data_IF_773702556292
#
_entry.id   IF_773702556292
#
_cell.length_a   1.000
_cell.length_b   1.000
_cell.length_c   1.000
_cell.angle_alpha   90.00
_cell.angle_beta   90.00
_cell.angle_gamma   90.00
#
_symmetry.space_group_name_H-M   'P 1'
#
loop_
_entity.id
_entity.type
_entity.pdbx_description
1 polymer ?
#
# COMPACT_ATOMS: atom_id res chain seq x y z
N UNK A 1 18.81 24.80 -2.83
CA UNK A 1 19.10 24.23 -4.39
C UNK A 1 19.24 23.10 -4.89
N UNK A 2 20.69 22.75 -5.18
CA UNK A 2 21.75 21.71 -5.27
C UNK A 2 20.93 20.30 -5.38
N UNK A 3 20.43 19.59 -3.73
CA UNK A 3 20.20 19.00 -3.60
C UNK A 3 19.02 18.29 -4.65
N UNK A 4 17.68 19.18 -4.77
CA UNK A 4 16.98 19.04 -5.61
C UNK A 4 16.97 19.00 -6.69
N UNK A 5 17.93 19.15 -7.15
CA UNK A 5 18.52 18.55 -8.82
C UNK A 5 19.21 17.64 -8.78
N UNK A 6 20.02 16.90 -7.51
CA UNK A 6 20.30 15.72 -7.44
C UNK A 6 19.35 14.52 -6.94
N UNK A 7 18.08 14.72 -6.50
CA UNK A 7 17.05 14.03 -6.89
C UNK A 7 16.16 13.85 -8.07
N UNK A 8 15.99 15.29 -8.48
CA UNK A 8 15.58 14.75 -9.78
C UNK A 8 16.25 14.29 -10.63
N UNK A 9 17.61 13.81 -10.65
CA UNK A 9 18.36 13.36 -11.28
C UNK A 9 18.38 11.71 -11.30
N UNK A 10 18.55 11.37 -10.09
CA UNK A 10 18.32 9.92 -9.35
C UNK A 10 16.78 9.13 -10.16
N UNK A 11 15.93 10.06 -9.50
CA UNK A 11 14.55 9.93 -10.02
C UNK A 11 14.48 8.99 -11.23
N UNK A 12 14.92 10.45 -12.12
CA UNK A 12 15.02 10.28 -13.94
C UNK A 12 15.60 9.06 -14.31
N UNK A 13 16.95 8.75 -13.71
CA UNK A 13 17.96 7.62 -14.17
C UNK A 13 17.36 6.42 -13.58
N UNK A 14 17.00 6.06 -12.56
CA UNK A 14 16.30 4.94 -11.83
C UNK A 14 14.91 4.22 -12.89
N UNK A 15 14.19 5.49 -12.83
CA UNK A 15 13.02 5.37 -13.76
C UNK A 15 13.44 4.76 -15.17
N UNK A 16 14.13 5.18 -15.80
CA UNK A 16 14.86 5.11 -17.14
C UNK A 16 14.69 3.68 -17.30
N UNK A 17 16.02 3.49 -16.37
CA UNK A 17 16.66 1.96 -16.68
C UNK A 17 15.48 0.96 -16.52
N UNK A 18 14.33 1.37 -15.24
CA UNK A 18 13.05 0.27 -15.39
C UNK A 18 12.23 0.25 -16.50
N UNK A 19 11.86 1.06 -17.01
CA UNK A 19 11.44 1.37 -17.97
C UNK A 19 11.56 0.69 -19.37
N UNK A 20 13.03 1.08 -19.59
CA UNK A 20 13.30 0.87 -20.96
C UNK A 20 13.65 -0.98 -20.81
N UNK A 21 13.40 -1.81 -19.89
CA UNK A 21 13.01 -2.85 -19.70
C UNK A 21 11.61 -3.05 -20.66
N UNK A 22 11.39 -4.56 -21.47
CA UNK A 22 10.75 -5.09 -22.13
C UNK A 22 9.10 -5.49 -21.52
N UNK A 23 8.52 -4.66 -22.41
CA UNK A 23 7.15 -4.60 -21.19
C UNK A 23 6.13 -5.55 -22.25
N UNK A 24 5.97 -6.92 -20.99
CA UNK A 24 5.05 -8.60 -20.98
C UNK A 24 3.61 -7.58 -20.66
N UNK A 25 2.45 -7.70 -21.22
CA UNK A 25 1.50 -7.64 -20.45
C UNK A 25 0.88 -9.07 -20.09
N UNK A 26 1.35 -9.10 -18.89
CA UNK A 26 1.13 -11.01 -18.81
C UNK A 26 0.02 -11.21 -17.45
N UNK A 27 -0.15 -12.35 -17.64
CA UNK A 27 -1.33 -12.99 -15.87
C UNK A 27 -0.40 -12.46 -14.60
N UNK A 28 0.51 -12.54 -14.57
CA UNK A 28 1.59 -12.36 -13.09
C UNK A 28 1.49 -10.81 -13.30
N UNK A 29 1.71 -9.81 -14.38
CA UNK A 29 2.27 -7.99 -14.08
C UNK A 29 0.64 -8.11 -13.76
N UNK A 30 -0.71 -8.61 -13.87
CA UNK A 30 -1.79 -8.16 -13.41
C UNK A 30 -2.03 -8.63 -12.06
N UNK A 31 -1.55 -9.69 -12.09
CA UNK A 31 -1.63 -10.47 -10.62
C UNK A 31 -1.02 -9.22 -9.73
N UNK A 32 0.43 -8.69 -9.87
CA UNK A 32 1.10 -8.73 -9.02
C UNK A 32 1.00 -6.90 -8.59
N UNK A 33 0.19 -6.07 -10.00
CA UNK A 33 -0.86 -5.04 -10.20
C UNK A 33 -1.70 -5.33 -8.90
N UNK A 34 -2.63 -6.08 -8.85
CA UNK A 34 -3.76 -6.61 -7.62
C UNK A 34 -3.38 -6.68 -6.51
N UNK A 35 -2.46 -7.13 -6.12
CA UNK A 35 -1.79 -7.83 -4.91
C UNK A 35 -0.77 -6.46 -4.22
N UNK A 36 -0.81 -5.27 -5.32
CA UNK A 36 -0.04 -3.63 -4.77
C UNK A 36 -1.82 -3.18 -4.54
N UNK A 37 -3.15 -3.45 -4.47
CA UNK A 37 -4.11 -3.01 -4.72
C UNK A 37 -5.18 -2.78 -3.08
N UNK A 38 -5.74 -1.72 -3.02
CA UNK A 38 -6.33 -1.87 -1.95
C UNK A 38 -7.66 -2.54 -1.76
N UNK A 39 -8.17 -3.46 -2.33
CA UNK A 39 -9.21 -4.79 -2.55
C UNK A 39 -8.25 -6.19 -1.69
N UNK A 40 -7.05 -5.50 -2.53
CA UNK A 40 -6.38 -7.02 -2.17
C UNK A 40 -6.27 -7.49 -0.85
N UNK A 41 -5.92 -6.10 -0.31
CA UNK A 41 -5.66 -6.07 1.26
C UNK A 41 -6.93 -5.58 2.07
N UNK A 42 -7.99 -5.75 1.84
CA UNK A 42 -9.19 -5.55 2.56
C UNK A 42 -9.58 -7.24 2.62
N UNK A 43 -9.28 -7.84 1.57
CA UNK A 43 -10.08 -9.27 1.49
C UNK A 43 -8.84 -9.89 2.39
N UNK A 44 -7.43 -9.45 2.62
CA UNK A 44 -6.59 -10.65 3.82
C UNK A 44 -7.04 -9.50 5.35
N UNK A 45 -7.42 -8.67 4.80
CA UNK A 45 -8.27 -8.21 6.52
C UNK A 45 -9.58 -9.15 6.95
N UNK A 46 -10.53 -9.24 5.82
CA UNK A 46 -11.60 -10.24 6.02
C UNK A 46 -11.32 -11.15 6.32
N UNK A 47 -9.98 -12.03 5.48
CA UNK A 47 -10.32 -13.35 5.77
C UNK A 47 -9.38 -13.62 7.35
N UNK A 48 -8.21 -12.52 7.57
CA UNK A 48 -7.77 -13.04 8.65
C UNK A 48 -8.78 -13.07 9.85
N UNK A 49 -9.49 -12.03 9.70
CA UNK A 49 -10.68 -11.69 11.04
C UNK A 49 -12.14 -13.12 10.59
N UNK A 50 -12.04 -13.57 9.62
CA UNK A 50 -12.96 -14.62 9.68
C UNK A 50 -12.04 -16.15 9.95
N UNK A 51 -10.78 -15.97 9.57
CA UNK A 51 -9.92 -17.31 10.16
C UNK A 51 -9.92 -16.95 11.51
N UNK A 52 -10.13 -15.70 11.84
CA UNK A 52 -9.30 -15.88 13.76
C UNK A 52 -10.89 -16.13 14.47
N UNK A 53 -12.03 -15.59 14.26
CA UNK A 53 -12.91 -16.33 14.45
C UNK A 53 -13.49 -17.32 14.35
N UNK A 54 -13.58 -18.18 13.19
CA UNK A 54 -14.10 -19.56 12.67
C UNK A 54 -13.49 -20.21 13.57
N UNK A 55 -12.05 -20.34 13.65
CA UNK A 55 -10.74 -21.25 13.78
C UNK A 55 -10.21 -21.02 15.25
N UNK A 56 -11.04 -20.05 15.54
CA UNK A 56 -10.62 -19.38 17.26
C UNK A 56 -9.04 -19.17 17.27
N UNK A 57 -8.44 -18.80 16.13
CA UNK A 57 -6.93 -18.33 16.39
C UNK A 57 -6.59 -17.36 16.71
N UNK A 58 -6.11 -16.81 17.71
CA UNK A 58 -6.03 -15.63 18.25
C UNK A 58 -5.01 -14.78 17.41
N UNK A 59 -3.94 -15.28 16.90
CA UNK A 59 -3.01 -14.75 16.08
C UNK A 59 -3.66 -14.10 15.09
N UNK A 60 -4.66 -14.96 14.41
CA UNK A 60 -5.52 -13.99 13.17
C UNK A 60 -6.09 -13.07 13.40
N UNK A 61 -7.29 -12.98 14.43
CA UNK A 61 -7.90 -12.35 15.11
C UNK A 61 -7.09 -10.73 15.72
N UNK A 62 -6.07 -10.82 16.39
CA UNK A 62 -5.28 -9.45 16.33
C UNK A 62 -4.53 -9.11 15.24
N UNK A 63 -3.99 -9.90 13.95
CA UNK A 63 -3.94 -9.45 12.86
C UNK A 63 -4.84 -8.73 11.95
N UNK A 64 -5.83 -8.95 12.15
CA UNK A 64 -7.10 -8.40 11.62
C UNK A 64 -7.30 -6.82 12.44
N UNK A 65 -7.26 -7.15 13.26
CA UNK A 65 -7.45 -5.44 13.99
C UNK A 65 -6.32 -4.73 13.58
N UNK A 66 -5.18 -4.88 13.81
CA UNK A 66 -3.92 -4.37 13.49
C UNK A 66 -3.96 -4.00 12.16
N UNK A 67 -4.60 -4.49 11.17
CA UNK A 67 -4.43 -4.45 9.71
C UNK A 67 -5.47 -3.61 9.65
N UNK A 68 -6.54 -3.41 9.94
CA UNK A 68 -7.05 -2.37 9.58
C UNK A 68 -6.75 -1.25 10.71
N UNK A 69 -6.43 -0.64 12.00
CA UNK A 69 -5.47 0.30 11.98
C UNK A 69 -4.65 0.68 11.62
N UNK A 70 -3.82 0.30 11.01
CA UNK A 70 -2.32 0.29 10.29
C UNK A 70 -3.49 1.30 8.83
N UNK A 71 -4.03 0.46 8.43
CA UNK A 71 -4.24 0.95 7.20
C UNK A 71 -5.56 1.92 6.74
N UNK A 72 -6.35 2.18 8.47
CA UNK A 72 -6.76 3.66 8.06
C UNK A 72 -5.73 4.67 8.72
N UNK A 73 -4.80 4.26 9.45
CA UNK A 73 -4.06 5.86 9.49
C UNK A 73 -3.26 6.37 8.47
N UNK A 74 -2.86 4.48 7.86
CA UNK A 74 -2.23 4.75 6.73
C UNK A 74 -3.11 5.74 5.50
N UNK A 75 -4.26 5.21 5.24
CA UNK A 75 -5.16 5.76 4.04
C UNK A 75 -5.68 7.99 4.76
N UNK A 76 -5.57 8.14 5.97
CA UNK A 76 -5.41 9.09 6.53
C UNK A 76 -4.45 10.16 5.58
N UNK A 77 -2.95 9.56 6.01
CA UNK A 77 -1.94 10.41 5.97
C UNK A 77 -1.59 10.05 4.09
N UNK A 78 -1.93 9.10 3.31
CA UNK A 78 -1.78 9.13 2.02
C UNK A 78 -2.75 9.99 1.27
N UNK A 79 -4.20 10.02 1.75
CA UNK A 79 -4.58 11.54 1.37
C UNK A 79 -4.05 12.16 1.44
N UNK A 80 -3.68 13.22 2.79
CA UNK A 80 -3.32 14.16 2.95
C UNK A 80 -2.22 14.70 2.05
N UNK A 81 -0.99 13.60 1.87
CA UNK A 81 0.47 14.09 1.40
C UNK A 81 -0.70 14.08 -0.58
N UNK A 82 -1.38 13.14 -1.16
CA UNK A 82 -1.58 12.87 -2.47
C UNK A 82 -2.43 14.56 -2.42
N UNK A 83 -3.41 15.03 -1.61
CA UNK A 83 -3.80 16.13 -1.90
C UNK A 83 -3.34 17.71 -1.85
N UNK A 84 -2.03 17.66 -1.29
CA UNK A 84 -0.86 18.75 -0.97
C UNK A 84 -0.25 18.94 -2.08
N UNK A 85 0.06 17.72 -2.30
CA UNK A 85 1.67 17.80 -3.39
C UNK A 85 1.00 17.46 -4.80
N UNK A 86 0.19 17.24 -5.59
CA UNK A 86 -0.77 17.18 -6.48
C UNK A 86 0.84 16.79 -7.81
N UNK A 87 1.39 16.12 -7.44
CA UNK A 87 2.81 15.50 -8.06
C UNK A 87 2.21 14.95 -9.76
N UNK A 88 2.67 15.32 -10.75
CA UNK A 88 2.23 14.71 -12.01
C UNK A 88 2.92 13.13 -12.33
N UNK A 89 2.69 12.35 -12.71
CA UNK A 89 3.25 11.15 -12.78
C UNK A 89 3.45 10.73 -14.56
N UNK A 90 4.65 9.99 -14.16
CA UNK A 90 5.96 10.14 -15.28
C UNK A 90 5.42 10.11 -16.77
N UNK A 91 4.22 9.32 -16.52
CA UNK A 91 3.29 9.23 -17.93
C UNK A 91 2.94 10.56 -18.03
N UNK A 92 2.55 11.40 -17.78
CA UNK A 92 1.84 12.62 -17.86
C UNK A 92 2.33 13.90 -17.64
N UNK A 93 3.98 13.35 -17.64
CA UNK A 93 4.99 14.33 -17.92
C UNK A 93 5.81 14.94 -19.15
N UNK A 94 5.37 16.16 -19.60
CA UNK A 94 5.50 16.56 -20.77
C UNK A 94 6.92 16.79 -21.04
N UNK A 95 7.67 17.54 -20.13
CA UNK A 95 8.85 17.90 -19.45
C UNK A 95 9.99 16.74 -19.73
N UNK A 96 9.47 16.10 -18.64
CA UNK A 96 10.61 14.64 -18.40
C UNK A 96 10.41 13.71 -19.81
N UNK A 97 9.46 13.89 -20.91
CA UNK A 97 9.56 13.09 -21.83
C UNK A 97 10.62 13.73 -23.10
N UNK A 98 10.08 14.89 -22.89
CA UNK A 98 11.33 16.00 -24.10
C UNK A 98 13.05 15.72 -23.34
N UNK A 99 13.13 16.14 -22.25
CA UNK A 99 14.16 15.77 -21.33
C UNK A 99 15.01 14.55 -21.56
N UNK A 100 14.20 13.43 -21.58
CA UNK A 100 14.28 11.94 -21.72
C UNK A 100 14.68 11.55 -23.19
N UNK A 101 13.77 11.83 -24.36
CA UNK A 101 14.02 11.60 -25.71
C UNK A 101 13.29 10.00 -25.60
N UNK A 102 12.02 9.83 -24.99
CA UNK A 102 11.47 8.45 -24.24
C UNK A 102 9.79 9.36 -24.49
N UNK A 103 8.84 8.21 -24.79
CA UNK A 103 7.75 8.10 -24.80
C UNK A 103 7.44 7.53 -23.49
N UNK A 104 6.60 7.88 -22.23
CA UNK A 104 6.20 6.82 -20.88
C UNK A 104 4.90 6.84 -21.55
N UNK A 105 4.50 5.32 -21.45
CA UNK A 105 2.67 5.43 -21.39
C UNK A 105 2.76 4.28 -20.21
N UNK A 106 0.95 4.68 -19.60
CA UNK A 106 0.90 4.13 -18.68
C UNK A 106 1.00 2.70 -19.13
N UNK A 107 1.40 1.81 -18.35
CA UNK A 107 1.44 0.42 -18.51
C UNK A 107 0.37 -0.23 -17.43
N UNK A 108 0.06 0.63 -16.38
CA UNK A 108 -0.93 0.31 -15.06
C UNK A 108 -2.44 0.12 -16.08
N UNK A 109 -2.89 -1.28 -16.06
CA UNK A 109 -4.09 -1.49 -17.06
C UNK A 109 -5.31 -0.53 -15.60
N UNK A 110 -4.86 -0.81 -14.25
CA UNK A 110 -6.09 -0.58 -13.42
C UNK A 110 -6.10 0.99 -12.95
N UNK A 111 -5.23 2.02 -13.06
CA UNK A 111 -5.37 2.98 -12.30
C UNK A 111 -5.03 4.05 -13.45
N UNK A 112 -5.56 4.37 -14.94
CA UNK A 112 -5.76 4.43 -16.03
C UNK A 112 -6.70 6.39 -15.55
N UNK A 113 -6.19 6.77 -14.73
CA UNK A 113 -7.32 8.52 -14.46
C UNK A 113 -6.57 9.57 -13.75
N UNK A 114 -5.46 9.40 -13.02
CA UNK A 114 -5.11 10.35 -12.18
C UNK A 114 -3.48 10.77 -12.27
N UNK A 115 -3.45 11.50 -13.56
CA UNK A 115 -1.81 12.11 -13.79
C UNK A 115 -1.43 12.96 -12.93
N UNK A 116 -2.10 13.59 -11.67
CA UNK A 116 -1.16 14.52 -10.74
C UNK A 116 -1.30 13.89 -9.29
N UNK A 117 -1.98 12.30 -9.45
CA UNK A 117 -1.55 11.52 -7.88
C UNK A 117 -0.61 10.84 -7.87
N UNK A 118 0.85 11.35 -8.64
CA UNK A 118 2.15 10.09 -8.15
C UNK A 118 2.43 10.40 -7.03
N UNK A 119 2.36 10.83 -6.10
CA UNK A 119 3.37 11.50 -4.85
C UNK A 119 2.27 11.20 -3.62
N UNK A 120 2.22 9.99 -2.62
CA UNK A 120 3.45 8.79 -2.65
C UNK A 120 2.78 7.94 -3.68
N UNK A 121 3.63 6.72 -3.20
CA UNK A 121 3.07 5.64 -4.12
C UNK A 121 2.11 4.82 -3.12
N UNK A 122 1.21 4.46 -3.42
CA UNK A 122 -0.15 3.65 -3.33
C UNK A 122 0.19 2.28 -2.41
N UNK A 123 0.78 1.86 -3.60
CA UNK A 123 1.13 0.48 -3.93
C UNK A 123 1.93 0.17 -2.66
N UNK A 124 3.23 0.82 -2.77
CA UNK A 124 4.25 0.31 -1.86
C UNK A 124 4.04 0.79 -0.63
N UNK A 125 2.94 1.96 -0.33
CA UNK A 125 2.40 1.98 1.46
C UNK A 125 1.80 0.76 1.93
N UNK A 126 0.67 0.29 0.75
CA UNK A 126 -0.10 -0.54 1.35
C UNK A 126 0.59 -1.94 1.28
N UNK A 127 1.39 -2.36 0.61
CA UNK A 127 1.94 -3.83 0.44
C UNK A 127 3.02 -3.89 1.44
N UNK A 128 3.70 -2.70 1.95
CA UNK A 128 4.69 -2.15 3.30
C UNK A 128 4.11 -2.95 4.11
N UNK A 129 2.66 -1.88 4.47
CA UNK A 129 2.32 -1.59 5.96
C UNK A 129 1.56 -3.33 6.53
N UNK A 130 1.12 -3.83 5.35
CA UNK A 130 0.36 -5.12 5.65
C UNK A 130 1.77 -6.05 5.56
N UNK A 131 2.59 -5.88 4.73
CA UNK A 131 3.62 -7.51 4.91
C UNK A 131 4.29 -7.03 6.22
N UNK A 132 4.88 -6.12 6.67
CA UNK A 132 5.53 -5.68 7.98
C UNK A 132 4.45 -5.69 9.17
N UNK A 133 3.05 -5.78 8.78
CA UNK A 133 2.13 -6.41 10.03
C UNK A 133 2.25 -7.81 10.00
N UNK A 134 2.07 -8.56 9.02
CA UNK A 134 2.11 -9.84 8.93
C UNK A 134 3.20 -10.67 9.62
N UNK A 135 4.37 -9.95 9.63
CA UNK A 135 5.49 -10.56 9.69
C UNK A 135 5.76 -10.30 11.38
N UNK A 136 5.23 -9.45 12.31
CA UNK A 136 5.64 -8.86 13.62
C UNK A 136 4.72 -9.85 13.81
N UNK A 137 3.61 -10.43 13.11
CA UNK A 137 2.49 -11.73 14.05
C UNK A 137 3.19 -12.74 13.73
N UNK A 138 3.96 -13.03 12.22
CA UNK A 138 4.32 -14.38 12.58
C UNK A 138 5.73 -15.04 12.46
N UNK A 139 6.56 -13.88 12.75
CA UNK A 139 7.80 -14.20 12.83
C UNK A 139 8.32 -14.37 11.56
N UNK A 140 9.23 -15.11 11.11
CA UNK A 140 10.19 -15.09 10.30
C UNK A 140 9.88 -16.14 9.27
N UNK A 141 8.82 -16.56 9.48
CA UNK A 141 8.54 -17.35 8.25
C UNK A 141 7.58 -16.75 7.31
N UNK A 142 7.09 -15.53 8.30
CA UNK A 142 6.41 -14.54 7.28
C UNK A 142 6.98 -13.87 6.53
N UNK A 143 8.07 -13.20 7.13
CA UNK A 143 9.51 -12.87 5.85
C UNK A 143 9.84 -13.49 4.95
N UNK A 144 9.70 -14.55 4.71
CA UNK A 144 10.24 -15.89 3.94
C UNK A 144 8.74 -15.67 2.89
N UNK A 145 8.32 -15.75 3.21
CA UNK A 145 6.63 -16.22 2.46
C UNK A 145 6.12 -14.80 1.91
N UNK A 146 6.26 -13.11 2.52
CA UNK A 146 5.70 -12.07 1.99
C UNK A 146 6.54 -11.32 1.84
N UNK A 147 7.78 -11.30 2.09
CA UNK A 147 8.88 -10.03 2.60
C UNK A 147 9.17 -9.59 0.91
N UNK A 148 9.35 -10.62 -0.02
CA UNK A 148 9.47 -10.08 -1.09
C UNK A 148 8.69 -9.36 -1.84
N UNK A 149 7.25 -9.36 -1.58
CA UNK A 149 6.28 -8.08 -2.22
C UNK A 149 6.86 -6.88 -2.12
N UNK A 150 7.31 -6.54 -1.23
CA UNK A 150 8.20 -5.52 -1.02
C UNK A 150 8.98 -4.95 -2.30
N UNK A 151 10.15 -5.31 -2.53
CA UNK A 151 10.74 -4.63 -3.51
C UNK A 151 10.33 -5.09 -4.64
N UNK A 152 9.26 -6.40 -4.64
CA UNK A 152 8.79 -6.68 -6.13
C UNK A 152 7.50 -5.28 -6.35
N UNK A 153 6.92 -4.84 -5.30
CA UNK A 153 6.30 -3.52 -5.93
C UNK A 153 6.58 -2.45 -5.75
N UNK A 154 8.08 -2.02 -5.35
CA UNK A 154 8.47 -0.85 -5.86
C UNK A 154 9.45 -0.97 -7.02
N UNK A 155 9.83 -2.31 -7.39
CA UNK A 155 10.30 -1.71 -8.87
C UNK A 155 8.88 -2.06 -10.21
N UNK A 156 8.26 -3.13 -9.53
CA UNK A 156 6.85 -3.04 -10.71
C UNK A 156 6.10 -1.61 -11.05
N UNK A 157 6.60 -0.38 -9.93
CA UNK A 157 5.74 0.72 -10.37
C UNK A 157 6.85 1.55 -11.08
N UNK A 158 8.04 1.46 -10.96
CA UNK A 158 8.97 1.83 -11.89
C UNK A 158 8.70 1.13 -13.23
N UNK A 159 8.61 0.05 -13.63
CA UNK A 159 8.73 -0.68 -14.58
C UNK A 159 7.30 -0.45 -15.53
N UNK A 160 5.98 0.02 -14.67
CA UNK A 160 4.93 0.04 -15.35
C UNK A 160 4.89 1.90 -16.09
N UNK A 161 6.30 2.69 -15.77
CA UNK A 161 6.43 4.13 -15.74
C UNK A 161 5.06 5.34 -14.71
N UNK A 162 4.07 4.76 -14.10
CA UNK A 162 3.41 5.28 -13.02
C UNK A 162 3.82 6.26 -11.60
N UNK A 163 5.25 5.80 -11.60
CA UNK A 163 5.44 6.84 -10.11
C UNK A 163 7.55 6.57 -10.10
N UNK A 164 7.44 7.79 -9.46
CA UNK A 164 9.12 8.03 -9.64
C UNK A 164 9.76 7.44 -8.10
N UNK A 165 10.69 7.21 -8.16
CA UNK A 165 11.65 6.16 -6.86
C UNK A 165 11.59 6.92 -5.68
N UNK A 166 11.83 8.53 -6.04
CA UNK A 166 11.21 8.94 -4.82
C UNK A 166 9.27 9.12 -3.81
N UNK A 167 9.11 9.21 -4.96
CA UNK A 167 7.40 8.54 -4.75
C UNK A 167 7.50 7.17 -3.95
N UNK A 168 8.30 6.12 -4.53
CA UNK A 168 8.35 4.84 -3.74
C UNK A 168 8.84 4.73 -2.72
N UNK A 169 9.83 5.57 -2.39
CA UNK A 169 10.34 5.76 -1.04
C UNK A 169 10.10 6.60 0.12
N UNK A 170 8.70 7.67 -0.20
CA UNK A 170 7.75 8.30 0.50
C UNK A 170 6.95 7.49 0.79
N UNK A 171 6.06 6.16 0.22
CA UNK A 171 5.30 5.44 0.39
C UNK A 171 6.15 3.86 1.06
N UNK A 172 7.26 4.08 1.24
CA UNK A 172 8.37 3.67 1.73
C UNK A 172 8.40 3.34 3.04
N UNK A 173 8.76 4.82 3.36
CA UNK A 173 8.64 5.72 5.10
C UNK A 173 7.44 6.47 5.61
N UNK A 174 6.35 6.51 4.71
CA UNK A 174 5.27 6.47 5.63
C UNK A 174 4.68 5.34 6.06
N UNK A 175 4.99 4.22 5.18
CA UNK A 175 4.18 2.76 5.76
C UNK A 175 5.37 2.40 7.08
N UNK A 176 6.92 2.73 7.39
CA UNK A 176 7.02 2.23 8.40
C UNK A 176 6.62 2.92 9.46
N UNK A 177 6.26 4.54 8.99
CA UNK A 177 6.39 5.07 10.32
C UNK A 177 4.53 4.92 10.76
N UNK A 178 3.61 4.57 9.77
CA UNK A 178 2.57 3.64 10.23
C UNK A 178 2.36 2.62 10.90
N UNK A 179 3.62 1.60 10.52
CA UNK A 179 3.81 0.28 11.19
C UNK A 179 4.24 0.95 12.41
N UNK A 180 5.08 1.43 12.69
CA UNK A 180 5.54 1.54 14.10
C UNK A 180 4.46 1.92 15.14
N UNK A 181 4.15 3.70 14.81
CA UNK A 181 2.79 3.84 15.38
C UNK A 181 1.61 2.67 15.76
N UNK A 182 1.63 1.93 14.82
CA UNK A 182 0.41 1.19 14.63
C UNK A 182 1.30 -0.07 15.83
N UNK A 183 2.29 -0.40 15.76
CA UNK A 183 2.63 -1.56 16.99
C UNK A 183 2.79 -0.82 18.36
N UNK A 184 3.54 0.81 18.37
CA UNK A 184 3.58 1.14 19.61
C UNK A 184 2.25 1.15 20.05
N UNK A 185 1.10 1.42 19.37
CA UNK A 185 -0.26 1.40 20.28
C UNK A 185 -0.85 0.24 20.37
N UNK A 186 -0.03 -1.16 19.80
CA UNK A 186 -0.97 -2.19 19.62
C UNK A 186 -1.41 -2.63 20.89
N UNK A 187 -0.16 -2.93 22.33
CA UNK A 187 -0.73 -3.58 23.34
C UNK A 187 -1.96 -2.56 23.86
N UNK A 188 -2.49 -1.45 24.39
CA UNK A 188 -2.79 -0.65 24.97
C UNK A 188 -4.45 -0.18 24.01
N UNK A 189 -4.28 -1.31 22.85
CA UNK A 189 -5.36 -1.63 21.50
C UNK A 189 -5.89 -2.89 22.00
N UNK A 190 -4.64 -3.58 22.18
CA UNK A 190 -5.36 -5.40 22.50
C UNK A 190 -6.20 -5.21 23.68
N UNK A 191 -5.57 -4.86 24.87
CA UNK A 191 -5.62 -4.54 25.99
C UNK A 191 -7.51 -3.95 26.15
N UNK A 192 -7.98 -2.93 25.06
CA UNK A 192 -9.21 -2.56 25.37
C UNK A 192 -10.24 -3.28 24.68
N UNK A 193 -9.34 -4.08 23.63
CA UNK A 193 -10.63 -5.04 22.84
C UNK A 193 -11.35 -6.16 23.54
N UNK A 194 -9.55 -6.56 24.52
CA UNK A 194 -9.90 -7.64 24.25
C UNK A 194 -11.16 -7.71 26.28
N UNK A 195 -11.02 -6.33 26.63
CA UNK A 195 -11.49 -6.44 27.76
C UNK A 195 -13.72 -5.99 27.35
N UNK A 196 -13.33 -5.86 26.09
CA UNK A 196 -14.40 -5.93 25.37
C UNK A 196 -15.23 -6.79 24.68
N UNK A 197 -14.34 -8.53 24.99
CA UNK A 197 -14.62 -9.37 24.52
C UNK A 197 -15.55 -10.01 25.02
N UNK A 198 -16.00 -10.15 26.32
CA UNK A 198 -17.10 -10.52 26.99
C UNK A 198 -18.72 -9.86 26.92
N UNK A 199 -18.31 -9.03 26.20
CA UNK A 199 -19.91 -8.31 25.83
C UNK A 199 -20.44 -9.51 25.39
N UNK A 200 -22.03 -9.59 25.01
CA UNK A 200 -22.19 -10.33 24.43
C UNK A 200 -22.50 -9.62 22.80
N UNK A 201 -22.16 -8.24 22.85
CA UNK A 201 -22.55 -7.62 21.62
C UNK A 201 -21.31 -7.53 20.88
N UNK A 202 -19.97 -8.09 21.63
CA UNK A 202 -19.21 -8.12 20.23
C UNK A 202 -18.97 -8.60 19.41
N UNK A 203 -19.68 -9.67 19.00
CA UNK A 203 -19.22 -10.46 17.70
C UNK A 203 -19.90 -9.56 16.53
N UNK A 204 -21.44 -8.56 16.63
CA UNK A 204 -21.81 -8.05 15.98
C UNK A 204 -21.06 -7.03 15.70
N UNK A 205 -20.54 -6.24 16.95
CA UNK A 205 -19.84 -5.06 16.71
C UNK A 205 -18.12 -5.29 15.74
N UNK A 206 -17.43 -6.41 15.63
CA UNK A 206 -16.84 -6.56 15.43
C UNK A 206 -16.96 -6.76 13.75
N UNK A 207 -17.50 -7.47 13.63
CA UNK A 207 -18.17 -7.62 12.35
C UNK A 207 -18.97 -6.17 11.35
N UNK A 208 -19.91 -5.61 12.28
CA UNK A 208 -20.29 -4.51 12.16
C UNK A 208 -18.94 -2.73 11.48
N UNK A 209 -17.71 -3.16 12.24
CA UNK A 209 -16.89 -1.90 12.14
C UNK A 209 -16.14 -3.17 11.16
N UNK A 210 -16.00 -4.17 10.44
CA UNK A 210 -15.49 -4.93 9.63
C UNK A 210 -16.00 -4.66 7.86
N UNK A 211 -17.21 -4.63 8.12
CA UNK A 211 -18.68 -4.22 6.83
C UNK A 211 -17.95 -2.93 6.74
N UNK A 212 -17.83 -1.84 8.16
CA UNK A 212 -18.17 -0.70 7.63
C UNK A 212 -16.63 -0.07 6.74
N UNK A 213 -15.32 -0.93 7.58
CA UNK A 213 -13.70 -0.99 7.12
C UNK A 213 -14.05 -1.34 5.45
N UNK A 214 -14.72 -2.17 5.19
CA UNK A 214 -14.64 -2.41 3.80
C UNK A 214 -15.05 -2.01 2.90
N UNK A 215 -16.48 -1.15 3.63
CA UNK A 215 -17.24 -0.18 2.41
C UNK A 215 -16.77 1.32 2.23
N UNK A 216 -16.45 1.93 3.55
CA UNK A 216 -15.71 2.89 3.28
C UNK A 216 -13.94 2.95 2.79
N UNK A 217 -13.37 2.03 2.75
CA UNK A 217 -11.68 1.42 1.87
C UNK A 217 -12.35 1.53 0.38
N UNK A 218 -13.61 0.50 0.41
CA UNK A 218 -13.95 0.18 -1.51
C UNK A 218 -13.77 1.70 -2.17
N UNK A 219 -14.76 2.66 -1.55
CA UNK A 219 -15.30 3.72 -1.65
C UNK A 219 -14.01 4.68 -1.60
N UNK A 220 -13.15 4.53 -0.89
CA UNK A 220 -11.73 5.27 -1.34
C UNK A 220 -10.90 4.70 -2.05
N UNK A 221 -10.49 3.61 -2.07
CA UNK A 221 -10.36 3.01 -3.34
C UNK A 221 -10.67 3.23 -5.07
N UNK A 222 -11.50 3.43 -4.95
CA UNK A 222 -12.77 3.81 -6.10
C UNK A 222 -12.84 5.62 -6.70
N UNK A 223 -12.07 5.94 -5.80
CA UNK A 223 -11.93 7.17 -6.04
C UNK A 223 -10.93 7.49 -6.78
N UNK A 224 -10.09 7.03 -6.52
CA UNK A 224 -8.61 6.76 -6.90
C UNK A 224 -7.98 5.79 -8.31
N UNK A 225 -8.87 5.13 -8.54
CA UNK A 225 -8.55 4.20 -9.96
C UNK A 225 -9.33 4.78 -10.74
#
# INVERSE_FOLDING_TARGET
>A
MQYLKYLKLIDIRLLKWAYQKPFRDSFTVKALIFMGDGPFWMLVVFVAALTGQLINIESFHRLSILLMFGLMISNIVFVLCKTMVKRKRPYADVDLHQELHIQIQNRDPGHGSKELESFPSGHVLWTTLCVCLICSQFGFIAVLLFGWMIPTMMYLRLYLGVHYPSDILAGLVLSITSVSITLLVAPGLMDRINGLRDHAGYTYGYWGFISLFIILGFKSWLKRV
#
